data_IF_056552078488
#
_entry.id   IF_056552078488
#
_cell.length_a   1.000
_cell.length_b   1.000
_cell.length_c   1.000
_cell.angle_alpha   90.00
_cell.angle_beta   90.00
_cell.angle_gamma   90.00
#
_symmetry.space_group_name_H-M   'P 1'
#
loop_
_entity.id
_entity.type
_entity.pdbx_description
1 polymer ?
#
# COMPACT_ATOMS: atom_id res chain seq x y z
N UNK A 1 8.49 -36.48 42.82
CA UNK A 1 7.94 -36.63 41.98
C UNK A 1 6.51 -35.75 42.01
N UNK A 2 7.19 -35.05 41.87
CA UNK A 2 6.13 -33.54 42.09
C UNK A 2 6.43 -32.16 41.28
N UNK A 3 6.99 -32.30 40.45
CA UNK A 3 7.66 -31.12 39.06
C UNK A 3 7.66 -31.21 38.26
N UNK A 4 6.88 -31.61 37.56
CA UNK A 4 6.64 -31.81 35.97
C UNK A 4 5.14 -31.16 35.08
N UNK A 5 4.86 -30.21 36.02
CA UNK A 5 3.46 -29.52 35.74
C UNK A 5 3.76 -28.45 35.81
N UNK A 6 4.79 -27.74 35.67
CA UNK A 6 4.99 -26.17 35.77
C UNK A 6 5.88 -25.50 34.26
N UNK A 7 5.87 -26.25 33.23
CA UNK A 7 6.69 -26.25 31.43
C UNK A 7 5.85 -25.90 31.15
N UNK A 8 4.87 -26.39 30.73
CA UNK A 8 3.58 -26.24 29.55
C UNK A 8 2.95 -25.01 29.46
N UNK A 9 3.42 -24.14 30.34
CA UNK A 9 2.59 -22.86 30.20
C UNK A 9 3.31 -21.46 29.84
N UNK A 10 4.82 -21.51 29.08
CA UNK A 10 5.65 -20.98 28.66
C UNK A 10 4.84 -20.51 27.71
N UNK A 11 5.05 -21.71 26.92
CA UNK A 11 5.16 -21.67 25.05
C UNK A 11 3.89 -21.01 24.48
N UNK A 12 2.46 -20.92 25.28
CA UNK A 12 1.69 -20.44 24.70
C UNK A 12 1.60 -18.87 24.18
N UNK A 13 2.40 -17.66 25.08
CA UNK A 13 2.17 -16.88 24.49
C UNK A 13 3.63 -15.88 23.60
N UNK A 14 3.96 -16.58 23.67
CA UNK A 14 4.65 -16.28 22.22
C UNK A 14 4.18 -16.19 20.46
N UNK A 15 2.76 -17.22 20.80
CA UNK A 15 2.73 -17.53 19.57
C UNK A 15 1.23 -15.98 19.05
N UNK A 16 1.08 -15.33 20.13
CA UNK A 16 0.33 -14.44 20.11
C UNK A 16 0.63 -13.04 19.68
N UNK A 17 2.39 -12.90 19.71
CA UNK A 17 3.22 -11.42 19.56
C UNK A 17 3.29 -11.45 17.75
N UNK A 18 3.29 -12.48 17.06
CA UNK A 18 4.04 -12.18 15.86
C UNK A 18 2.82 -12.22 14.68
N UNK A 19 1.47 -11.97 15.30
CA UNK A 19 0.32 -11.79 14.08
C UNK A 19 0.51 -10.09 14.47
N UNK A 20 0.83 -9.31 15.37
CA UNK A 20 0.39 -8.38 16.05
C UNK A 20 1.30 -7.58 14.78
N UNK A 21 2.76 -8.06 14.78
CA UNK A 21 3.74 -7.08 14.30
C UNK A 21 3.46 -7.28 12.86
N UNK A 22 2.69 -8.20 12.08
CA UNK A 22 2.42 -8.88 10.54
C UNK A 22 1.34 -7.95 9.61
N UNK A 23 1.06 -6.84 10.79
CA UNK A 23 -0.61 -5.83 10.41
C UNK A 23 0.17 -4.55 10.57
N UNK A 24 1.31 -4.52 11.00
CA UNK A 24 2.06 -2.57 10.54
C UNK A 24 3.15 -2.77 9.67
N UNK A 25 2.54 -3.27 8.25
CA UNK A 25 3.08 -3.25 7.36
C UNK A 25 2.70 -2.72 6.07
N UNK A 26 3.23 -2.42 5.20
CA UNK A 26 2.59 -1.95 4.01
C UNK A 26 2.42 -3.25 2.98
N UNK A 27 2.71 -4.43 3.53
CA UNK A 27 2.44 -5.55 2.73
C UNK A 27 0.99 -5.73 2.74
N UNK A 28 -0.12 -6.48 1.57
CA UNK A 28 -1.22 -6.22 1.64
C UNK A 28 -1.66 -5.27 0.18
N UNK A 29 -3.34 -5.41 0.61
CA UNK A 29 -3.74 -4.56 -0.82
C UNK A 29 -4.09 -3.28 -0.32
N UNK A 30 -4.28 -1.90 -1.07
CA UNK A 30 -4.31 -0.73 -0.59
C UNK A 30 -5.25 -0.03 -1.87
N UNK A 31 -5.75 0.95 -0.76
CA UNK A 31 -7.15 1.36 -1.87
C UNK A 31 -7.01 3.34 -1.60
N UNK A 32 -7.36 4.14 -2.38
CA UNK A 32 -7.39 5.04 -2.54
C UNK A 32 -8.68 5.42 -3.10
N UNK A 33 -9.29 6.56 -2.25
CA UNK A 33 -10.83 6.64 -2.98
C UNK A 33 -10.93 8.10 -3.27
N UNK A 34 -12.11 8.69 -4.22
CA UNK A 34 -12.49 9.86 -4.63
C UNK A 34 -13.93 9.80 -4.61
N UNK A 35 -14.53 10.19 -3.65
CA UNK A 35 -15.83 10.26 -3.50
C UNK A 35 -15.83 8.71 -2.90
N UNK A 36 -17.23 8.32 -3.74
CA UNK A 36 -17.66 6.74 -4.30
C UNK A 36 -16.64 6.00 -5.00
N UNK A 37 -15.80 6.36 -5.81
CA UNK A 37 -14.65 5.56 -6.93
C UNK A 37 -13.32 5.42 -6.75
N UNK A 38 -12.49 4.00 -6.71
CA UNK A 38 -11.17 3.96 -6.64
C UNK A 38 -10.35 5.36 -7.24
N UNK A 39 -9.17 6.05 -6.57
CA UNK A 39 -8.30 6.23 -7.42
C UNK A 39 -6.95 5.72 -7.97
N UNK A 40 -7.18 5.00 -6.99
CA UNK A 40 -5.62 4.16 -6.79
C UNK A 40 -5.58 2.80 -6.00
N UNK A 41 -5.43 1.40 -6.58
CA UNK A 41 -5.38 0.42 -6.07
C UNK A 41 -3.79 -0.28 -5.91
N UNK A 42 -2.97 -0.69 -4.52
CA UNK A 42 -1.77 -1.03 -4.85
C UNK A 42 -1.81 -2.59 -4.36
N UNK A 43 -1.05 -3.61 -4.51
CA UNK A 43 -0.59 -4.84 -3.79
C UNK A 43 0.53 -4.84 -3.78
N UNK A 44 1.01 -5.32 -2.54
CA UNK A 44 2.44 -5.54 -2.07
C UNK A 44 2.43 -6.54 -1.72
N UNK A 45 3.06 -7.67 -2.22
CA UNK A 45 3.92 -8.50 -1.66
C UNK A 45 4.92 -9.46 -1.42
N UNK A 46 5.21 -9.78 -0.56
CA UNK A 46 6.17 -10.41 0.15
C UNK A 46 7.10 -11.71 -0.06
N UNK A 47 7.69 -12.00 -0.66
CA UNK A 47 8.19 -13.82 -0.69
C UNK A 47 9.63 -14.18 -0.22
N UNK A 48 10.13 -14.90 0.54
CA UNK A 48 11.19 -15.63 0.66
C UNK A 48 11.89 -14.02 0.52
N UNK A 49 12.12 -12.53 1.47
CA UNK A 49 13.01 -11.93 1.59
C UNK A 49 12.52 -10.89 0.31
N UNK A 50 11.61 -11.00 -0.85
CA UNK A 50 11.93 -10.00 -1.93
C UNK A 50 10.50 -9.64 -2.10
N UNK A 51 10.54 -8.53 -2.15
CA UNK A 51 8.63 -7.69 -2.54
C UNK A 51 8.81 -7.86 -3.92
N UNK A 52 7.37 -7.73 -3.86
CA UNK A 52 6.71 -6.94 -5.10
C UNK A 52 5.53 -6.74 -4.92
N UNK A 53 5.19 -5.71 -5.77
CA UNK A 53 3.81 -5.23 -6.32
C UNK A 53 3.51 -4.69 -7.39
N UNK A 54 1.67 -4.73 -7.38
CA UNK A 54 1.53 -4.04 -8.26
C UNK A 54 0.26 -2.60 -8.08
N UNK A 55 0.56 -1.45 -9.23
CA UNK A 55 -0.29 -0.34 -8.91
C UNK A 55 -1.64 -0.18 -9.87
N UNK A 56 -2.74 0.24 -10.15
CA UNK A 56 -3.38 0.49 -10.84
C UNK A 56 -4.21 1.68 -10.39
N UNK A 57 -3.83 2.83 -11.19
CA UNK A 57 -4.14 4.33 -10.81
C UNK A 57 -5.54 4.53 -12.07
N UNK A 58 -6.49 5.01 -11.49
CA UNK A 58 -8.06 4.98 -11.98
C UNK A 58 -7.90 6.50 -13.10
N UNK A 59 -8.83 6.62 -14.27
CA UNK A 59 -8.15 7.66 -14.67
C UNK A 59 -9.58 8.32 -14.42
N UNK A 60 -10.09 9.38 -13.58
CA UNK A 60 -12.05 9.91 -13.37
C UNK A 60 -12.19 10.81 -13.87
N UNK A 61 -13.35 11.08 -14.21
CA UNK A 61 -13.57 12.16 -14.69
C UNK A 61 -14.97 12.56 -14.34
N UNK A 62 -15.33 13.60 -14.31
CA UNK A 62 -16.84 14.47 -13.91
C UNK A 62 -17.67 14.99 -15.10
N UNK A 63 -18.70 14.40 -15.42
CA UNK A 63 -19.37 15.07 -16.25
C UNK A 63 -19.92 16.98 -15.87
N UNK A 64 -19.70 17.44 -14.93
CA UNK A 64 -19.77 18.50 -14.25
C UNK A 64 -19.00 18.61 -12.83
N UNK A 65 -19.19 20.34 -12.53
CA UNK A 65 -17.93 20.38 -11.61
C UNK A 65 -18.39 19.92 -10.05
N UNK A 66 -19.96 20.01 -10.07
CA UNK A 66 -20.73 19.37 -9.08
C UNK A 66 -21.18 17.92 -8.60
N UNK A 67 -21.20 16.73 -9.88
CA UNK A 67 -21.52 15.89 -10.31
C UNK A 67 -20.10 15.13 -9.42
N UNK A 68 -21.06 13.67 -9.40
CA UNK A 68 -19.74 12.50 -8.96
C UNK A 68 -19.00 12.13 -9.47
N UNK A 69 -17.28 11.89 -9.09
CA UNK A 69 -16.45 10.77 -10.30
C UNK A 69 -17.19 9.54 -11.05
N UNK A 70 -16.62 9.70 -11.94
CA UNK A 70 -16.89 7.87 -12.48
C UNK A 70 -15.35 7.72 -13.20
N UNK A 71 -15.26 5.91 -13.36
CA UNK A 71 -13.95 6.02 -13.66
C UNK A 71 -14.50 5.73 -15.28
N UNK A 72 -13.48 6.31 -16.22
CA UNK A 72 -12.92 6.60 -17.62
C UNK A 72 -12.19 5.45 -17.94
N UNK A 73 -11.21 5.41 -17.22
CA UNK A 73 -9.64 4.34 -18.11
C UNK A 73 -9.21 4.02 -16.59
N UNK A 74 -7.85 2.65 -16.78
CA UNK A 74 -7.12 2.63 -15.86
C UNK A 74 -5.71 2.91 -16.62
N UNK A 75 -4.83 2.76 -15.82
CA UNK A 75 -3.31 2.51 -15.66
C UNK A 75 -3.23 1.57 -15.16
N UNK A 76 -2.67 0.43 -14.93
CA UNK A 76 -1.86 -0.42 -14.48
C UNK A 76 -0.76 -1.29 -15.19
N UNK A 77 0.23 -1.91 -14.02
CA UNK A 77 1.64 -2.66 -14.19
C UNK A 77 2.32 -2.74 -12.81
N UNK A 78 3.04 -3.42 -12.94
CA UNK A 78 4.24 -3.84 -12.02
C UNK A 78 4.61 -2.17 -11.14
N UNK A 79 5.01 -2.89 -10.20
CA UNK A 79 5.98 -1.83 -9.45
C UNK A 79 7.48 -1.99 -9.98
N UNK A 80 8.08 -0.82 -10.63
CA UNK A 80 8.85 -1.35 -10.76
C UNK A 80 10.27 -0.42 -10.16
N UNK A 81 11.46 -0.85 -9.85
CA UNK A 81 12.96 -0.37 -8.50
C UNK A 81 12.22 -0.15 -7.42
N UNK A 82 10.99 -1.52 -7.00
CA UNK A 82 10.55 -1.50 -5.47
C UNK A 82 11.82 -1.46 -4.79
N UNK A 83 11.80 0.02 -3.55
CA UNK A 83 12.56 -0.07 -2.58
C UNK A 83 11.35 -0.66 -1.03
N UNK A 84 11.66 -1.58 -1.01
CA UNK A 84 9.86 -2.04 0.42
C UNK A 84 11.26 -2.14 1.32
N UNK A 85 10.74 -1.05 2.53
CA UNK A 85 10.36 -1.46 4.02
C UNK A 85 9.40 -1.17 4.30
N UNK A 86 9.00 -2.07 5.71
CA UNK A 86 7.44 -2.12 6.41
C UNK A 86 6.57 -1.48 6.28
N UNK A 87 7.58 0.18 6.62
CA UNK A 87 6.77 1.57 7.11
C UNK A 87 6.54 2.38 5.68
N UNK A 88 7.70 2.44 5.12
CA UNK A 88 7.72 3.19 3.64
C UNK A 88 8.19 2.32 2.77
N UNK A 89 7.67 2.51 1.39
CA UNK A 89 7.90 1.63 -0.05
C UNK A 89 8.25 2.95 -0.82
N UNK A 90 8.82 3.12 -1.99
CA UNK A 90 9.57 3.98 -2.85
C UNK A 90 9.45 2.77 -4.44
N UNK A 91 8.45 3.37 -5.39
CA UNK A 91 8.47 2.33 -6.57
C UNK A 91 8.22 3.13 -7.86
N UNK A 92 8.68 3.09 -9.02
CA UNK A 92 8.18 3.66 -10.25
C UNK A 92 7.28 2.69 -11.07
N UNK A 93 6.63 3.52 -11.98
CA UNK A 93 5.44 3.06 -12.92
C UNK A 93 6.04 3.43 -14.24
N UNK A 94 6.20 2.64 -15.25
CA UNK A 94 6.57 3.51 -16.62
C UNK A 94 5.09 3.17 -17.30
N UNK A 95 4.57 4.74 -17.64
CA UNK A 95 3.75 5.35 -18.77
C UNK A 95 3.45 4.86 -20.24
N UNK A 96 2.43 5.07 -20.70
CA UNK A 96 2.25 4.36 -22.23
C UNK A 96 3.75 5.23 -23.70
N UNK A 97 3.80 6.66 -23.16
CA UNK A 97 4.88 7.15 -23.41
C UNK A 97 6.26 7.29 -23.69
N UNK A 98 6.04 5.77 -22.43
CA UNK A 98 8.01 5.12 -22.07
C UNK A 98 8.69 6.37 -20.92
N UNK A 99 7.86 7.58 -20.61
CA UNK A 99 8.00 8.42 -19.27
C UNK A 99 8.03 7.66 -17.66
N UNK A 100 8.34 7.65 -16.77
CA UNK A 100 8.37 6.81 -15.88
C UNK A 100 8.41 8.00 -14.45
N UNK A 101 7.13 7.94 -14.20
CA UNK A 101 6.69 8.65 -12.54
C UNK A 101 7.08 7.64 -11.53
N UNK A 102 7.45 7.79 -10.10
CA UNK A 102 8.33 7.93 -9.50
C UNK A 102 7.29 8.02 -8.13
N UNK A 103 6.64 7.28 -7.20
CA UNK A 103 5.49 7.25 -5.91
C UNK A 103 6.71 6.47 -4.65
N UNK A 104 6.62 7.36 -4.16
CA UNK A 104 6.53 7.03 -2.37
C UNK A 104 5.46 6.69 -1.54
N UNK A 105 4.92 5.79 -0.32
CA UNK A 105 4.10 4.90 0.17
C UNK A 105 4.86 5.07 1.79
N UNK A 106 4.12 5.77 2.70
CA UNK A 106 4.29 6.12 3.57
C UNK A 106 3.44 5.42 4.52
N UNK A 107 3.34 3.89 5.86
CA UNK A 107 2.47 3.73 6.69
C UNK A 107 1.94 4.88 7.47
N UNK A 108 0.66 5.53 7.63
CA UNK A 108 0.21 5.74 9.21
C UNK A 108 0.05 5.28 10.41
N UNK A 109 -0.71 4.02 10.13
CA UNK A 109 -1.20 3.12 11.30
C UNK A 109 -1.51 2.05 10.31
N UNK A 110 -2.28 0.93 11.21
CA UNK A 110 -1.60 -0.73 10.78
C UNK A 110 -2.75 -0.52 9.16
N UNK A 111 -3.72 0.33 9.34
CA UNK A 111 -5.35 0.35 8.42
C UNK A 111 -4.69 1.45 7.03
N UNK A 112 -3.70 2.46 7.41
CA UNK A 112 -3.98 3.49 6.69
C UNK A 112 -2.67 4.04 6.25
N UNK A 113 -2.29 4.48 4.71
CA UNK A 113 -1.26 5.24 4.49
C UNK A 113 -1.33 6.02 3.56
N UNK A 114 -0.12 6.44 3.45
CA UNK A 114 -0.08 7.92 1.79
C UNK A 114 0.64 8.00 0.89
N UNK A 115 -0.29 8.03 0.18
CA UNK A 115 0.88 7.43 -1.35
C UNK A 115 1.62 9.45 -1.86
N UNK A 116 2.47 9.24 -2.19
CA UNK A 116 3.55 10.60 -2.29
C UNK A 116 3.60 10.53 -4.63
N UNK A 117 3.33 11.26 -5.20
CA UNK A 117 4.07 11.08 -6.57
C UNK A 117 5.58 12.12 -6.11
N UNK A 118 6.22 11.70 -6.19
CA UNK A 118 7.86 12.41 -5.78
C UNK A 118 8.54 12.70 -7.49
N UNK A 119 8.11 12.41 -8.65
CA UNK A 119 8.92 13.14 -9.84
C UNK A 119 8.48 14.09 -10.85
N UNK A 120 7.51 15.08 -9.72
CA UNK A 120 7.17 16.17 -10.14
C UNK A 120 7.86 17.16 -9.44
N UNK A 121 8.47 18.20 -10.25
CA UNK A 121 9.54 19.25 -9.90
C UNK A 121 8.48 20.61 -9.63
N UNK A 122 7.29 20.51 -9.82
CA UNK A 122 5.68 21.29 -9.50
C UNK A 122 5.43 21.46 -8.20
N UNK A 123 6.02 21.85 -6.85
CA UNK A 123 5.53 22.50 -5.90
C UNK A 123 5.30 21.14 -4.71
N UNK A 124 4.87 21.07 -3.15
CA UNK A 124 4.45 20.03 -2.63
C UNK A 124 4.04 19.18 -3.11
N UNK A 125 4.39 17.50 -3.07
CA UNK A 125 3.92 16.47 -3.15
C UNK A 125 2.48 16.36 -2.38
N UNK A 126 1.45 16.58 -3.29
CA UNK A 126 0.07 15.69 -2.28
C UNK A 126 -0.01 14.41 -2.33
N UNK A 127 -0.26 13.79 -0.54
CA UNK A 127 -0.40 12.54 -0.43
C UNK A 127 -2.03 12.82 -0.93
N UNK A 128 -2.32 11.17 -1.24
CA UNK A 128 -3.65 10.34 -1.17
C UNK A 128 -3.50 9.46 -0.61
N UNK A 129 -4.68 9.58 0.59
CA UNK A 129 -4.74 8.53 1.83
C UNK A 129 -5.29 7.79 1.13
N UNK A 130 -4.63 6.48 1.30
CA UNK A 130 -4.76 5.03 1.46
C UNK A 130 -5.53 4.49 2.57
N UNK A 131 -6.47 3.57 2.38
CA UNK A 131 -6.76 2.50 3.20
C UNK A 131 -6.37 0.80 3.02
N UNK A 132 -6.41 0.23 3.63
CA UNK A 132 -6.01 -1.25 3.74
C UNK A 132 -7.44 -1.87 3.24
N UNK A 133 -7.36 -3.07 2.62
CA UNK A 133 -8.42 -3.57 1.66
C UNK A 133 -8.42 -5.24 2.24
N UNK A 134 -9.19 -5.87 2.33
CA UNK A 134 -9.39 -7.11 3.12
C UNK A 134 -9.11 -7.88 1.67
#
# INVERSE_FOLDING_TARGET
MRNLNRFTLVLLLVAGSAVAYAQNTLRGKWRGMEGNVPNVELTVEQNAGHATGTAVFYMLKKDHDDSAPHVEGQAAGPMENLNYQPEKMSFDMHRRDGSVVSFRVELTDANHAKLFRTSDDDGPAQGFDLARVD
#
